data_IF_689016462887
#
_entry.id   IF_689016462887
#
_cell.length_a   1.000
_cell.length_b   1.000
_cell.length_c   1.000
_cell.angle_alpha   90.00
_cell.angle_beta   90.00
_cell.angle_gamma   90.00
#
_symmetry.space_group_name_H-M   'P 1'
#
loop_
_entity.id
_entity.type
_entity.pdbx_description
1 polymer ?
#
# COMPACT_ATOMS: atom_id res chain seq x y z
N UNK A 1 15.17 -10.94 0.63
CA UNK A 1 13.75 -10.78 -0.38
C UNK A 1 13.95 -11.50 -1.57
N UNK A 2 13.00 -11.64 -2.10
CA UNK A 2 12.92 -12.52 -3.19
C UNK A 2 11.88 -12.73 -4.04
N UNK A 3 12.31 -13.73 -5.13
CA UNK A 3 11.32 -14.42 -6.36
C UNK A 3 10.88 -15.37 -6.33
N UNK A 4 9.66 -16.12 -7.05
CA UNK A 4 9.74 -17.29 -7.47
C UNK A 4 10.48 -17.05 -8.61
N UNK A 5 10.90 -18.49 -9.19
CA UNK A 5 10.91 -18.68 -10.68
C UNK A 5 10.70 -19.95 -10.85
N UNK A 6 10.30 -20.60 -11.99
CA UNK A 6 9.83 -21.56 -12.06
C UNK A 6 9.30 -22.55 -10.96
N UNK A 7 8.43 -21.52 -9.80
CA UNK A 7 7.74 -22.34 -8.73
C UNK A 7 8.79 -22.62 -7.31
N UNK A 8 10.03 -22.17 -7.75
CA UNK A 8 11.47 -22.37 -6.56
C UNK A 8 11.21 -20.81 -6.20
N UNK A 9 11.25 -21.02 -4.87
CA UNK A 9 11.75 -19.78 -4.05
C UNK A 9 13.36 -19.55 -4.42
N UNK A 10 13.39 -17.79 -4.74
CA UNK A 10 15.02 -17.33 -4.95
C UNK A 10 15.70 -16.65 -4.09
N UNK A 11 16.46 -16.46 -3.27
CA UNK A 11 16.52 -15.26 -2.38
C UNK A 11 17.52 -14.40 -3.25
N UNK A 12 16.74 -13.39 -4.24
CA UNK A 12 17.57 -12.42 -4.81
C UNK A 12 16.73 -11.20 -4.79
N UNK A 13 17.74 -10.05 -4.62
CA UNK A 13 17.22 -8.63 -4.71
C UNK A 13 17.24 -8.06 -6.37
N UNK A 14 16.85 -6.85 -6.29
CA UNK A 14 16.20 -6.54 -7.62
C UNK A 14 17.86 -6.24 -7.90
N UNK A 15 18.01 -6.31 -9.16
CA UNK A 15 19.43 -6.27 -9.83
C UNK A 15 19.30 -4.28 -11.01
N UNK A 16 19.83 -4.10 -9.94
CA UNK A 16 20.13 -2.86 -10.17
C UNK A 16 21.20 -2.01 -11.50
N UNK A 17 22.41 -2.55 -11.71
CA UNK A 17 23.29 -2.93 -12.60
C UNK A 17 22.79 -2.79 -13.85
N UNK A 18 22.17 -3.08 -14.48
CA UNK A 18 21.49 -3.14 -15.87
C UNK A 18 20.69 -1.46 -15.95
N UNK A 19 20.38 -0.99 -15.03
CA UNK A 19 19.29 -0.09 -15.09
C UNK A 19 20.21 1.11 -14.64
N UNK A 20 21.44 1.43 -14.35
CA UNK A 20 22.40 2.35 -14.17
C UNK A 20 22.01 2.68 -13.07
N UNK A 21 21.62 1.53 -11.73
CA UNK A 21 21.26 2.10 -10.57
C UNK A 21 20.18 2.64 -10.48
N UNK A 22 19.00 2.23 -11.02
CA UNK A 22 17.46 2.94 -10.94
C UNK A 22 16.58 1.57 -10.21
N UNK A 23 16.40 1.55 -9.59
CA UNK A 23 15.14 0.48 -8.98
C UNK A 23 13.66 1.03 -10.34
N UNK A 24 13.60 -0.41 -10.21
CA UNK A 24 12.51 -0.78 -11.71
C UNK A 24 11.18 -1.29 -10.61
N UNK A 25 10.46 -1.69 -10.58
CA UNK A 25 9.39 -2.47 -10.06
C UNK A 25 8.85 -3.08 -11.01
N UNK A 26 8.99 -4.40 -10.40
CA UNK A 26 8.20 -5.39 -11.64
C UNK A 26 6.35 -5.03 -11.36
N UNK A 27 5.70 -5.50 -12.60
CA UNK A 27 4.19 -5.25 -12.20
C UNK A 27 3.54 -6.51 -11.62
N UNK A 28 2.75 -5.98 -10.93
CA UNK A 28 1.48 -7.56 -10.51
C UNK A 28 0.95 -8.27 -11.60
N UNK A 29 1.12 -9.60 -11.56
CA UNK A 29 0.92 -10.32 -12.28
C UNK A 29 -0.75 -10.89 -12.28
N UNK A 30 -1.16 -11.32 -11.19
CA UNK A 30 -2.43 -11.60 -10.82
C UNK A 30 -3.29 -10.60 -10.88
N UNK A 31 -4.62 -10.25 -11.97
CA UNK A 31 -5.34 -8.71 -12.27
C UNK A 31 -6.74 -9.49 -12.45
N UNK A 32 -7.15 -10.16 -11.84
CA UNK A 32 -8.08 -10.91 -12.17
C UNK A 32 -9.12 -9.95 -11.03
N UNK A 33 -10.55 -9.75 -11.24
CA UNK A 33 -11.43 -8.74 -10.89
C UNK A 33 -12.38 -9.82 -9.27
N UNK A 34 -12.89 -9.02 -8.66
CA UNK A 34 -13.93 -9.84 -8.25
C UNK A 34 -15.35 -8.62 -7.99
N UNK A 35 -16.26 -8.68 -8.85
CA UNK A 35 -17.25 -7.95 -9.11
C UNK A 35 -18.45 -8.71 -8.02
N UNK A 36 -19.82 -7.88 -7.92
CA UNK A 36 -20.86 -8.04 -7.43
C UNK A 36 -21.38 -9.47 -7.62
N UNK A 37 -21.57 -9.85 -9.27
CA UNK A 37 -22.20 -11.00 -10.02
C UNK A 37 -21.16 -11.67 -10.00
N UNK A 38 -19.53 -11.86 -10.23
CA UNK A 38 -18.52 -12.05 -10.55
C UNK A 38 -18.46 -12.20 -12.66
N UNK A 39 -19.13 -11.02 -12.69
CA UNK A 39 -18.41 -10.41 -13.83
C UNK A 39 -17.13 -10.35 -14.24
N UNK A 40 -16.88 -9.89 -15.48
CA UNK A 40 -15.10 -9.59 -15.93
C UNK A 40 -15.44 -8.25 -15.58
N UNK A 41 -13.88 -7.93 -14.89
CA UNK A 41 -13.82 -6.40 -14.64
C UNK A 41 -12.76 -5.65 -16.08
N UNK A 42 -11.94 -4.68 -15.99
CA UNK A 42 -11.30 -4.53 -16.49
C UNK A 42 -10.12 -5.00 -16.86
N UNK A 43 -9.15 -5.88 -16.02
CA UNK A 43 -8.44 -6.35 -16.30
C UNK A 43 -8.58 -8.19 -16.09
N UNK A 44 -7.87 -8.67 -16.47
CA UNK A 44 -7.80 -10.61 -16.11
C UNK A 44 -9.31 -11.00 -16.44
N UNK A 45 -9.86 -11.62 -15.71
CA UNK A 45 -11.36 -12.78 -16.24
C UNK A 45 -11.77 -12.95 -14.77
N UNK A 46 -13.31 -12.82 -15.30
CA UNK A 46 -14.31 -12.82 -14.28
C UNK A 46 -14.39 -14.22 -13.69
N UNK A 47 -15.72 -14.30 -12.58
CA UNK A 47 -15.69 -15.80 -12.29
C UNK A 47 -15.38 -15.75 -10.56
N UNK A 48 -15.23 -14.33 -10.20
CA UNK A 48 -15.39 -14.07 -8.61
C UNK A 48 -16.28 -13.20 -8.22
N UNK A 49 -17.37 -13.79 -8.13
CA UNK A 49 -18.61 -12.88 -7.56
C UNK A 49 -18.70 -12.55 -5.97
N UNK A 50 -19.04 -11.60 -5.54
CA UNK A 50 -18.69 -11.36 -4.07
C UNK A 50 -19.76 -12.16 -3.23
N UNK A 51 -19.15 -12.83 -2.41
CA UNK A 51 -19.89 -13.67 -1.39
C UNK A 51 -19.22 -13.62 -0.03
N UNK A 52 -19.75 -13.67 1.31
CA UNK A 52 -19.89 -13.51 2.50
C UNK A 52 -18.94 -14.77 2.72
N UNK A 53 -17.84 -14.47 3.15
CA UNK A 53 -16.68 -15.35 3.91
C UNK A 53 -16.11 -16.23 2.99
N UNK A 54 -16.20 -15.68 1.34
CA UNK A 54 -15.26 -16.47 0.38
C UNK A 54 -13.60 -16.01 0.27
N UNK A 55 -13.92 -14.97 0.42
CA UNK A 55 -12.36 -14.29 0.06
C UNK A 55 -11.59 -13.87 1.52
N UNK A 56 -10.33 -13.83 1.57
CA UNK A 56 -9.03 -13.56 2.59
C UNK A 56 -8.28 -12.59 2.00
N UNK A 57 -7.95 -11.52 2.76
CA UNK A 57 -6.86 -10.73 2.54
C UNK A 57 -5.21 -11.28 3.47
N UNK A 58 -4.64 -11.21 2.58
CA UNK A 58 -3.37 -11.06 2.96
C UNK A 58 -2.46 -10.02 2.91
N UNK A 59 -1.94 -9.37 4.41
CA UNK A 59 -1.14 -7.85 4.49
C UNK A 59 -0.03 -8.20 5.38
N UNK A 60 0.95 -7.18 4.72
CA UNK A 60 1.72 -6.53 5.94
C UNK A 60 1.50 -5.33 6.38
N UNK A 61 1.40 -5.17 7.66
CA UNK A 61 1.18 -4.09 8.30
C UNK A 61 2.16 -2.87 8.04
N UNK A 62 3.24 -3.23 7.60
CA UNK A 62 4.39 -2.63 7.07
C UNK A 62 3.66 -1.67 5.61
N UNK A 63 3.72 -2.44 4.74
CA UNK A 63 3.70 -2.19 3.17
C UNK A 63 2.52 -1.27 2.99
N UNK A 64 2.80 0.03 2.36
CA UNK A 64 1.92 0.80 2.14
C UNK A 64 0.83 0.33 0.84
N UNK A 65 1.50 -0.82 -0.32
CA UNK A 65 0.21 -1.08 -1.01
C UNK A 65 -0.86 -1.87 -0.24
N UNK A 66 -0.22 -2.61 0.84
CA UNK A 66 -1.09 -3.45 1.64
C UNK A 66 -2.11 -2.82 2.28
N UNK A 67 -1.61 -1.80 2.92
CA UNK A 67 -2.17 -0.50 3.67
C UNK A 67 -3.59 0.13 2.85
N UNK A 68 -3.70 0.16 1.95
CA UNK A 68 -4.49 0.91 1.02
C UNK A 68 -5.84 0.01 1.21
N UNK A 69 -5.65 -1.24 0.91
CA UNK A 69 -6.94 -2.38 1.07
C UNK A 69 -6.96 -2.45 2.34
N UNK A 70 -6.06 -1.93 3.53
CA UNK A 70 -6.81 -2.25 4.93
C UNK A 70 -7.83 -0.90 5.30
N UNK A 71 -7.30 -0.01 4.57
CA UNK A 71 -7.93 1.53 4.86
C UNK A 71 -9.09 1.01 4.00
N UNK A 72 -9.33 0.99 2.61
CA UNK A 72 -10.76 0.66 1.77
C UNK A 72 -11.64 -0.30 2.85
N UNK A 73 -11.26 -1.57 2.85
CA UNK A 73 -12.04 -2.21 3.41
C UNK A 73 -12.14 -2.31 4.72
N UNK A 74 -11.78 -1.18 5.71
CA UNK A 74 -12.20 -0.82 7.21
C UNK A 74 -12.75 0.84 7.15
N UNK A 75 -13.08 1.06 5.95
CA UNK A 75 -14.08 2.62 4.84
C UNK A 75 -15.71 1.96 4.89
N UNK A 76 -14.94 0.55 4.00
CA UNK A 76 -16.69 0.13 3.68
C UNK A 76 -17.19 -0.98 4.61
N UNK A 77 -16.49 -1.05 5.57
CA UNK A 77 -17.03 -1.93 6.82
C UNK A 77 -16.92 -3.80 6.56
N UNK A 78 -15.38 -4.10 5.75
CA UNK A 78 -15.97 -5.17 5.25
C UNK A 78 -14.76 -6.09 5.92
N UNK A 79 -15.25 -5.68 7.71
CA UNK A 79 -14.06 -6.54 8.52
C UNK A 79 -14.55 -8.09 8.97
N UNK A 80 -15.63 -7.85 8.49
CA UNK A 80 -16.09 -9.74 9.02
C UNK A 80 -16.78 -10.09 7.47
N UNK A 81 -16.28 -9.65 6.35
CA UNK A 81 -16.80 -9.99 4.86
C UNK A 81 -15.73 -10.90 4.43
N UNK A 82 -14.17 -10.19 4.89
CA UNK A 82 -12.56 -10.43 4.13
C UNK A 82 -12.16 -10.35 5.44
N UNK A 83 -11.93 -11.27 6.05
CA UNK A 83 -10.94 -11.81 7.27
C UNK A 83 -9.28 -11.29 6.52
N UNK A 84 -8.63 -11.00 7.44
CA UNK A 84 -7.00 -10.79 7.21
C UNK A 84 -6.52 -12.06 7.57
N UNK A 85 -4.65 -11.86 7.21
CA UNK A 85 -3.98 -12.72 7.79
C UNK A 85 -2.68 -11.51 7.40
N UNK A 86 -1.56 -11.44 8.69
CA UNK A 86 -0.76 -10.60 8.49
C UNK A 86 0.69 -11.31 8.76
N UNK A 87 1.65 -10.89 7.93
CA UNK A 87 2.60 -11.47 7.64
C UNK A 87 3.65 -10.64 8.80
N UNK A 88 4.69 -11.48 9.00
CA UNK A 88 5.75 -11.16 9.91
C UNK A 88 6.34 -9.82 9.36
N UNK A 89 6.60 -8.72 10.66
CA UNK A 89 7.34 -7.17 9.93
C UNK A 89 8.56 -7.76 9.01
N UNK A 90 9.58 -8.35 9.77
CA UNK A 90 10.74 -8.68 9.00
C UNK A 90 10.62 -9.26 8.16
N UNK A 91 11.41 -9.47 6.90
CA UNK A 91 11.71 -10.05 5.53
C UNK A 91 12.54 -10.50 4.74
N UNK A 92 12.86 -11.44 5.51
CA UNK A 92 14.48 -12.73 5.59
C UNK A 92 14.39 -13.22 4.52
N UNK A 93 15.61 -13.91 4.46
CA UNK A 93 16.06 -15.05 3.33
C UNK A 93 14.69 -15.88 2.57
N UNK A 94 13.54 -15.95 3.59
CA UNK A 94 12.57 -16.59 3.23
C UNK A 94 11.23 -15.88 2.80
N UNK A 95 11.74 -14.25 2.90
CA UNK A 95 11.03 -13.59 2.22
C UNK A 95 9.64 -13.65 3.56
N UNK A 96 8.49 -12.93 2.44
CA UNK A 96 7.28 -13.13 3.78
C UNK A 96 6.78 -14.06 4.02
N UNK A 97 6.79 -14.37 6.17
CA UNK A 97 6.38 -15.42 6.94
C UNK A 97 5.41 -15.25 7.66
N UNK A 98 4.41 -15.97 8.39
CA UNK A 98 4.04 -16.01 9.13
C UNK A 98 4.62 -16.80 11.04
N UNK A 99 5.91 -16.24 10.60
CA UNK A 99 6.91 -16.65 12.01
C UNK A 99 5.95 -15.38 13.08
N UNK A 100 6.11 -16.61 14.12
CA UNK A 100 5.73 -15.52 15.59
C UNK A 100 6.08 -14.40 15.89
N UNK A 101 5.14 -12.93 16.24
CA UNK A 101 5.20 -11.54 16.07
C UNK A 101 4.12 -11.12 16.52
N UNK A 102 4.52 -9.97 17.35
CA UNK A 102 3.34 -8.88 17.70
C UNK A 102 2.54 -8.45 16.48
N UNK A 103 1.48 -8.82 16.50
CA UNK A 103 0.52 -8.38 15.38
C UNK A 103 0.62 -9.62 13.92
N UNK A 104 1.03 -10.27 14.25
CA UNK A 104 1.10 -10.97 12.85
C UNK A 104 0.00 -12.01 13.12
N UNK A 105 -0.79 -12.55 11.69
CA UNK A 105 -1.97 -13.56 12.06
C UNK A 105 -1.59 -14.66 11.16
N UNK A 106 -1.37 -15.47 11.54
CA UNK A 106 -1.34 -16.49 10.93
C UNK A 106 -2.53 -17.13 9.57
N UNK A 107 -2.35 -17.51 8.65
CA UNK A 107 -3.01 -18.19 7.43
C UNK A 107 -3.88 -19.08 7.97
N UNK A 108 -4.59 -19.24 7.99
CA UNK A 108 -6.44 -20.04 8.57
C UNK A 108 -6.75 -20.82 7.41
N UNK A 109 -6.23 -20.61 6.78
CA UNK A 109 -6.83 -21.35 4.82
C UNK A 109 -6.11 -22.44 3.97
N UNK A 110 -5.18 -21.73 4.23
CA UNK A 110 -3.84 -23.27 3.30
C UNK A 110 -2.63 -23.00 4.31
N UNK A 111 -3.18 -23.11 5.26
CA UNK A 111 -1.50 -23.13 6.47
C UNK A 111 -0.11 -23.21 6.08
N UNK A 112 0.12 -21.87 5.32
CA UNK A 112 1.30 -22.24 4.82
C UNK A 112 2.03 -20.99 6.27
N UNK A 113 3.23 -21.54 6.20
CA UNK A 113 4.35 -21.06 7.20
C UNK A 113 4.75 -19.62 6.10
N UNK A 114 5.06 -19.53 5.05
CA UNK A 114 5.76 -18.57 3.98
C UNK A 114 4.51 -17.92 3.03
N UNK A 115 4.74 -16.83 2.43
CA UNK A 115 3.90 -16.36 1.55
C UNK A 115 4.07 -16.85 0.33
N UNK A 116 5.32 -17.05 0.26
CA UNK A 116 5.36 -17.51 -1.63
C UNK A 116 4.35 -19.05 -1.70
N UNK A 117 4.35 -19.41 -1.05
CA UNK A 117 3.75 -21.02 -1.10
C UNK A 117 2.34 -20.65 -1.49
N UNK A 118 1.51 -19.41 -1.05
CA UNK A 118 0.25 -19.06 -1.79
C UNK A 118 0.38 -19.48 -2.92
N UNK A 119 1.05 -18.18 -3.76
CA UNK A 119 1.81 -18.00 -4.84
C UNK A 119 2.09 -19.35 -5.78
N UNK A 120 2.78 -20.26 -5.41
CA UNK A 120 2.72 -21.76 -6.05
C UNK A 120 1.54 -22.76 -5.92
N UNK A 121 0.68 -22.32 -4.85
CA UNK A 121 -0.66 -22.97 -4.71
C UNK A 121 -1.71 -22.05 -5.91
N UNK A 122 -2.03 -21.47 -5.95
CA UNK A 122 -2.15 -20.73 -7.22
C UNK A 122 -1.60 -20.84 -8.82
N UNK A 123 -0.20 -20.77 -8.47
CA UNK A 123 0.53 -21.17 -10.06
C UNK A 123 1.34 -22.25 -9.44
N UNK A 124 1.83 -23.07 -9.89
CA UNK A 124 2.64 -24.17 -9.98
C UNK A 124 4.13 -23.93 -10.14
N UNK A 125 4.06 -23.22 -11.58
CA UNK A 125 5.30 -22.69 -11.79
C UNK A 125 5.02 -21.09 -11.66
N UNK A 126 4.85 -20.40 -11.11
CA UNK A 126 4.62 -19.44 -11.34
C UNK A 126 5.92 -18.45 -10.98
N UNK A 127 6.54 -17.47 -11.85
CA UNK A 127 7.69 -16.76 -11.81
C UNK A 127 7.69 -15.03 -11.42
N UNK A 128 7.91 -14.80 -10.68
CA UNK A 128 7.99 -12.90 -10.23
C UNK A 128 8.13 -13.47 -8.57
N UNK A 129 8.09 -11.63 -8.41
CA UNK A 129 7.96 -11.26 -7.28
C UNK A 129 6.84 -11.63 -6.20
N UNK A 130 6.82 -12.35 -5.31
CA UNK A 130 6.11 -12.15 -4.13
C UNK A 130 5.59 -11.23 -3.22
N UNK A 131 4.55 -10.62 -3.40
CA UNK A 131 3.98 -9.30 -2.48
C UNK A 131 2.74 -9.63 -1.95
N UNK A 132 3.06 -8.47 -1.05
CA UNK A 132 1.41 -8.27 -0.58
C UNK A 132 0.75 -6.60 -1.16
N UNK A 133 -0.62 -6.26 -1.15
CA UNK A 133 -1.36 -7.44 -0.76
C UNK A 133 -1.87 -8.64 -1.46
N UNK A 134 -2.87 -9.87 -0.86
CA UNK A 134 -2.78 -10.61 -1.68
C UNK A 134 -4.37 -11.24 -1.69
N UNK A 135 -5.35 -11.09 -2.83
CA UNK A 135 -6.66 -10.92 -2.40
C UNK A 135 -7.35 -12.53 -2.55
N UNK A 136 -6.88 -13.59 -1.77
CA UNK A 136 -7.46 -14.90 -1.78
C UNK A 136 -8.99 -15.22 -2.41
N UNK A 137 -9.09 -16.31 -3.09
CA UNK A 137 -10.77 -16.79 -3.13
C UNK A 137 -10.10 -18.42 -2.64
N UNK A 138 -10.51 -18.73 -1.51
CA UNK A 138 -10.64 -19.92 -0.79
C UNK A 138 -11.59 -21.01 -1.32
N UNK A 139 -12.76 -20.75 -2.45
CA UNK A 139 -13.57 -22.06 -3.42
C UNK A 139 -12.46 -22.15 -4.45
N UNK A 140 -12.19 -21.43 -5.19
CA UNK A 140 -11.32 -21.60 -6.31
C UNK A 140 -9.42 -22.04 -5.81
N UNK A 141 -9.06 -21.77 -4.39
CA UNK A 141 -7.80 -21.85 -3.52
C UNK A 141 -6.76 -21.14 -4.71
N UNK A 142 -6.59 -19.97 -5.31
CA UNK A 142 -6.01 -18.95 -6.34
C UNK A 142 -6.30 -17.55 -6.07
N UNK A 143 -5.25 -17.27 -5.98
CA UNK A 143 -4.95 -15.31 -5.92
C UNK A 143 -6.15 -14.71 -7.29
N UNK A 144 -6.91 -14.31 -7.06
CA UNK A 144 -7.95 -13.53 -8.06
C UNK A 144 -6.83 -11.98 -8.08
N UNK A 145 -6.31 -11.37 -6.95
CA UNK A 145 -5.25 -10.31 -7.68
C UNK A 145 -4.32 -10.01 -6.24
N UNK A 146 -3.54 -9.07 -6.86
CA UNK A 146 -2.14 -8.90 -5.78
C UNK A 146 -1.86 -7.37 -6.24
N UNK A 147 -2.79 -6.67 -6.94
CA UNK A 147 -2.43 -5.37 -7.69
C UNK A 147 -3.49 -4.21 -6.32
N UNK A 148 -2.94 -3.94 -5.51
CA UNK A 148 -3.54 -2.97 -4.64
C UNK A 148 -4.07 -1.91 -5.22
N UNK A 149 -4.00 -1.56 -6.05
CA UNK A 149 -4.99 0.08 -6.77
C UNK A 149 -5.96 -0.74 -7.69
N UNK A 150 -6.59 -2.34 -7.50
CA UNK A 150 -7.12 -2.79 -8.12
C UNK A 150 -8.40 -3.38 -6.94
N UNK A 151 -7.97 -3.86 -6.36
CA UNK A 151 -8.54 -4.31 -5.06
C UNK A 151 -9.32 -3.12 -4.18
N UNK A 152 -8.40 -1.99 -3.91
CA UNK A 152 -9.39 -1.32 -3.69
C UNK A 152 -10.32 -0.79 -4.63
N UNK A 153 -10.60 -0.83 -5.60
CA UNK A 153 -11.76 -0.75 -6.53
C UNK A 153 -12.68 -1.74 -6.39
N UNK A 154 -12.31 -3.20 -6.22
CA UNK A 154 -12.87 -4.41 -6.28
C UNK A 154 -13.78 -4.01 -4.28
N UNK A 155 -13.25 -3.37 -3.79
CA UNK A 155 -13.43 -3.11 -2.47
C UNK A 155 -14.14 -2.40 -1.96
N UNK A 156 -14.79 -1.21 -2.71
CA UNK A 156 -15.36 -0.05 -3.19
C UNK A 156 -16.67 -0.62 -3.50
N UNK A 157 -17.15 -1.70 -4.09
CA UNK A 157 -18.49 -1.86 -4.74
C UNK A 157 -18.90 -3.01 -4.91
N UNK A 158 -17.87 -4.32 -4.98
CA UNK A 158 -18.67 -5.35 -4.86
C UNK A 158 -19.25 -5.90 -3.98
N UNK A 159 -18.95 -5.67 -2.47
CA UNK A 159 -20.14 -5.71 -1.52
C UNK A 159 -21.20 -4.40 -1.40
N UNK A 160 -21.74 -4.01 -2.01
CA UNK A 160 -22.38 -2.75 -1.69
C UNK A 160 -23.76 -3.72 -1.32
N UNK A 161 -23.97 -4.92 -1.82
CA UNK A 161 -25.20 -6.27 -1.73
C UNK A 161 -25.42 -6.82 -0.61
N UNK A 162 -24.12 -7.11 0.21
CA UNK A 162 -23.81 -7.38 1.25
C UNK A 162 -23.64 -7.14 2.62
N UNK A 163 -24.27 -5.70 2.32
CA UNK A 163 -24.56 -4.95 3.63
C UNK A 163 -22.34 -4.11 4.17
N UNK A 164 -22.24 -3.61 3.12
CA UNK A 164 -21.03 -3.01 2.72
C UNK A 164 -21.73 -1.63 3.53
N UNK A 165 -20.34 -1.11 4.38
CA UNK A 165 -21.07 0.34 4.68
C UNK A 165 -20.91 1.73 3.58
N UNK A 166 -22.10 2.37 3.29
CA UNK A 166 -22.22 3.36 2.65
C UNK A 166 -21.00 4.10 2.39
N UNK A 167 -20.51 4.57 0.66
CA UNK A 167 -19.55 5.57 0.89
C UNK A 167 -18.93 4.67 -1.31
N UNK A 168 -18.36 5.71 -1.66
CA UNK A 168 -17.78 5.54 -3.21
C UNK A 168 -16.90 6.23 -2.74
N UNK A 169 -15.28 5.85 -3.17
CA UNK A 169 -14.32 6.19 -3.06
C UNK A 169 -13.89 6.71 -4.33
N UNK A 170 -14.25 6.17 -5.24
CA UNK A 170 -14.03 6.21 -7.07
C UNK A 170 -15.30 6.26 -8.20
N UNK A 171 -16.33 7.46 -7.38
CA UNK A 171 -17.33 8.05 -8.19
C UNK A 171 -17.16 8.08 -9.67
N UNK A 172 -18.25 8.18 -10.25
CA UNK A 172 -18.57 8.03 -11.64
C UNK A 172 -18.09 8.92 -12.59
N UNK A 173 -18.38 10.18 -11.85
CA UNK A 173 -18.21 11.39 -12.22
C UNK A 173 -16.70 12.52 -12.45
N UNK A 174 -15.87 11.96 -11.17
CA UNK A 174 -14.60 11.80 -10.79
C UNK A 174 -13.50 11.11 -11.04
N UNK A 175 -14.05 9.83 -11.86
CA UNK A 175 -12.96 9.13 -12.33
C UNK A 175 -11.85 9.71 -12.93
N UNK A 176 -11.53 9.95 -14.27
CA UNK A 176 -11.06 10.91 -14.88
C UNK A 176 -10.15 12.01 -13.91
N UNK A 177 -10.24 12.85 -13.19
CA UNK A 177 -9.66 13.24 -12.12
C UNK A 177 -8.98 12.74 -10.87
N UNK A 178 -9.51 11.75 -10.73
CA UNK A 178 -9.03 10.70 -9.36
C UNK A 178 -8.04 10.06 -10.53
N UNK A 179 -7.48 9.45 -11.76
CA UNK A 179 -7.00 8.98 -12.63
C UNK A 179 -5.97 9.73 -12.31
N UNK A 180 -5.88 11.19 -13.14
CA UNK A 180 -4.89 11.94 -13.41
C UNK A 180 -3.95 12.80 -12.28
N UNK A 181 -4.80 12.13 -10.82
CA UNK A 181 -3.69 12.54 -10.11
C UNK A 181 -3.26 11.51 -9.39
N UNK A 182 -3.68 10.25 -9.71
CA UNK A 182 -2.71 9.15 -9.09
C UNK A 182 -1.73 8.65 -10.64
N UNK A 183 -1.83 9.45 -11.62
CA UNK A 183 -1.16 8.85 -12.81
C UNK A 183 0.23 9.90 -12.36
N UNK A 184 0.16 10.81 -11.72
CA UNK A 184 1.19 12.10 -11.05
C UNK A 184 2.08 11.35 -9.28
N UNK A 185 1.36 10.91 -9.12
CA UNK A 185 1.51 10.95 -7.12
C UNK A 185 1.72 9.17 -7.13
N UNK A 186 1.65 8.02 -8.11
CA UNK A 186 1.96 7.14 -8.00
C UNK A 186 3.94 6.98 -8.20
N UNK A 187 3.94 7.93 -9.59
CA UNK A 187 5.40 7.64 -10.23
C UNK A 187 6.46 8.48 -9.46
N UNK A 188 5.69 9.83 -9.18
CA UNK A 188 6.56 10.58 -8.24
C UNK A 188 6.87 10.53 -7.09
N UNK A 189 5.69 10.02 -6.28
CA UNK A 189 5.90 9.84 -4.74
C UNK A 189 5.35 8.59 -3.91
N UNK A 190 4.37 7.53 -4.52
CA UNK A 190 4.29 6.38 -3.96
C UNK A 190 5.67 5.42 -4.42
N UNK A 191 5.79 5.41 -5.80
CA UNK A 191 7.19 5.01 -6.08
C UNK A 191 8.44 5.81 -5.86
N UNK A 192 8.44 7.16 -6.34
CA UNK A 192 9.26 7.94 -5.96
C UNK A 192 10.43 8.01 -4.69
N UNK A 193 9.69 7.70 -3.44
CA UNK A 193 10.14 7.20 -2.65
C UNK A 193 11.08 5.98 -2.52
N UNK A 194 10.79 4.87 -3.18
CA UNK A 194 11.64 3.63 -3.64
C UNK A 194 12.81 3.59 -4.16
N UNK A 195 12.25 4.60 -5.34
CA UNK A 195 13.57 5.25 -6.43
C UNK A 195 14.45 5.98 -5.67
N UNK A 196 14.41 7.03 -5.02
CA UNK A 196 15.57 7.02 -3.98
C UNK A 196 15.89 6.12 -3.28
N UNK A 197 15.32 5.39 -2.38
CA UNK A 197 15.74 4.54 -1.50
C UNK A 197 16.54 3.48 -1.80
N UNK A 198 16.33 2.57 -3.00
CA UNK A 198 16.88 1.67 -3.42
C UNK A 198 17.73 1.98 -5.14
N UNK A 199 18.25 3.53 -5.07
CA UNK A 199 19.15 3.89 -5.97
C UNK A 199 20.29 3.75 -5.44
N UNK A 200 21.24 3.14 -6.42
CA UNK A 200 22.75 2.68 -5.84
C UNK A 200 23.59 3.34 -6.46
N UNK A 201 23.10 4.43 -7.26
CA UNK A 201 23.91 5.84 -8.00
C UNK A 201 23.71 6.87 -7.76
N UNK A 202 24.06 8.01 -7.67
CA UNK A 202 24.02 9.04 -6.81
C UNK A 202 22.98 10.32 -7.95
N UNK A 203 23.07 9.79 -9.58
CA UNK A 203 22.20 10.33 -10.54
C UNK A 203 21.06 9.52 -10.46
N UNK A 204 20.93 8.19 -10.53
CA UNK A 204 19.58 7.39 -10.02
C UNK A 204 18.61 7.72 -8.76
N UNK A 205 19.44 8.16 -7.55
CA UNK A 205 18.77 8.90 -6.77
C UNK A 205 18.45 10.24 -6.98
N UNK A 206 19.28 11.39 -7.64
CA UNK A 206 19.16 12.39 -7.73
C UNK A 206 17.69 13.02 -8.66
N UNK A 207 17.76 11.95 -10.31
CA UNK A 207 16.40 11.91 -10.56
C UNK A 207 15.17 11.38 -10.14
N UNK A 208 15.82 11.07 -9.24
CA UNK A 208 13.92 10.27 -8.44
C UNK A 208 13.76 11.32 -7.72
N UNK A 209 14.65 12.01 -6.71
CA UNK A 209 14.44 13.14 -5.55
C UNK A 209 13.89 14.24 -5.78
N UNK A 210 14.19 14.96 -6.92
CA UNK A 210 13.89 16.32 -7.58
C UNK A 210 12.29 16.17 -8.22
N UNK A 211 11.80 15.18 -8.85
CA UNK A 211 10.34 14.95 -8.85
C UNK A 211 9.45 14.67 -7.60
N UNK A 212 10.10 13.98 -6.74
CA UNK A 212 9.33 13.70 -5.68
C UNK A 212 9.13 15.12 -4.91
N UNK A 213 9.81 15.47 -4.70
CA UNK A 213 9.58 17.11 -3.81
C UNK A 213 8.72 18.21 -4.60
N UNK A 214 8.97 18.07 -6.12
CA UNK A 214 8.51 19.20 -7.00
C UNK A 214 7.03 18.92 -6.98
N UNK A 215 6.66 17.33 -6.66
CA UNK A 215 5.31 17.18 -6.23
C UNK A 215 4.87 17.23 -4.98
N UNK A 216 5.17 17.08 -4.25
CA UNK A 216 4.83 17.65 -2.79
C UNK A 216 4.65 18.89 -2.23
N UNK A 217 5.62 20.29 -3.38
CA UNK A 217 5.42 21.45 -3.20
C UNK A 217 4.29 21.82 -3.84
N UNK A 218 4.13 21.07 -5.06
CA UNK A 218 2.46 21.41 -5.57
C UNK A 218 0.97 21.20 -4.82
N UNK A 219 1.18 19.57 -3.93
CA UNK A 219 0.10 19.10 -2.89
C UNK A 219 0.07 19.72 -2.09
N UNK A 220 0.87 20.43 -1.54
CA UNK A 220 1.30 21.37 -0.66
C UNK A 220 0.26 22.53 -1.11
N UNK A 221 0.45 23.55 -2.01
CA UNK A 221 -0.62 24.30 -2.70
C UNK A 221 -1.60 24.01 -2.58
N UNK A 222 -2.19 23.00 -2.99
CA UNK A 222 -3.24 22.52 -3.28
C UNK A 222 -4.21 22.26 -2.25
N UNK A 223 -3.55 22.03 -1.38
CA UNK A 223 -4.31 20.96 -0.26
C UNK A 223 -4.47 22.66 1.18
N UNK A 224 -3.99 24.17 0.66
CA UNK A 224 -4.25 25.14 1.25
C UNK A 224 -5.54 25.47 0.93
N UNK A 225 -6.17 25.06 0.13
CA UNK A 225 -7.28 25.75 -0.54
C UNK A 225 -8.35 24.58 -0.49
N UNK A 226 -8.36 23.07 -0.61
CA UNK A 226 -8.96 21.94 -0.22
C UNK A 226 -8.73 21.11 0.99
N UNK A 227 -9.72 21.11 1.47
CA UNK A 227 -9.33 19.96 2.88
C UNK A 227 -9.24 18.13 1.83
N UNK A 228 -9.07 18.10 0.64
CA UNK A 228 -8.76 16.54 -0.26
C UNK A 228 -8.39 17.30 -0.98
N UNK A 229 -7.44 15.92 -2.04
CA UNK A 229 -6.95 16.17 -3.08
C UNK A 229 -7.85 16.67 -4.31
N UNK A 230 -9.07 16.48 -4.11
CA UNK A 230 -10.65 16.80 -4.93
C UNK A 230 -11.24 17.32 -4.77
N UNK A 231 -11.31 17.97 -3.61
CA UNK A 231 -12.39 18.75 -3.42
C UNK A 231 -12.56 18.73 -1.67
N UNK A 232 -13.86 18.17 -1.45
CA UNK A 232 -14.28 18.32 -0.13
C UNK A 232 -14.64 16.76 -0.20
N UNK A 233 -14.74 15.76 -0.63
CA UNK A 233 -14.96 14.58 -0.76
C UNK A 233 -13.83 13.50 -0.81
N UNK A 234 -13.41 12.41 0.16
CA UNK A 234 -12.70 11.49 0.28
C UNK A 234 -13.19 10.88 -0.87
N UNK A 235 -11.08 10.54 -1.44
CA UNK A 235 -11.49 9.85 -3.09
C UNK A 235 -10.32 8.69 -2.71
N UNK A 236 -10.15 7.41 -3.46
CA UNK A 236 -9.14 6.68 -3.68
C UNK A 236 -7.40 7.48 -3.53
N UNK A 237 -8.09 8.81 -4.75
CA UNK A 237 -6.15 9.18 -4.39
C UNK A 237 -5.69 9.65 -2.95
N UNK A 238 -7.07 10.16 -2.03
CA UNK A 238 -6.17 10.76 -0.90
C UNK A 238 -5.64 8.95 -0.22
N UNK A 239 -6.75 8.14 -0.45
CA UNK A 239 -6.34 6.63 0.06
C UNK A 239 -4.50 6.55 -0.28
N UNK A 240 -4.47 6.66 -1.48
CA UNK A 240 -3.06 6.07 -2.25
C UNK A 240 -1.79 6.83 -1.72
N UNK A 241 -2.17 8.72 -1.82
CA UNK A 241 -1.39 9.24 -0.58
C UNK A 241 -0.68 9.02 0.62
N UNK A 242 -1.71 8.53 1.11
CA UNK A 242 -1.98 8.97 2.20
C UNK A 242 -0.92 7.69 2.96
N UNK A 243 -1.03 6.60 2.57
CA UNK A 243 -0.20 5.57 3.12
C UNK A 243 1.30 5.98 2.71
N UNK A 244 1.94 6.55 2.31
CA UNK A 244 3.36 7.05 1.78
C UNK A 244 3.80 8.69 2.64
N UNK A 245 2.55 9.33 2.53
CA UNK A 245 3.07 10.23 3.63
C UNK A 245 3.12 9.60 4.85
N UNK A 246 2.21 9.32 5.62
CA UNK A 246 2.46 8.34 7.04
C UNK A 246 3.63 7.83 7.37
N UNK A 247 4.48 7.38 6.26
CA UNK A 247 5.41 6.58 6.47
C UNK A 247 6.99 7.45 6.09
N UNK A 248 6.52 9.02 5.41
CA UNK A 248 7.38 9.71 5.49
C UNK A 248 8.53 9.61 6.49
N UNK A 249 8.57 10.67 7.45
CA UNK A 249 9.03 11.16 8.30
C UNK A 249 10.00 9.72 9.19
N UNK A 250 8.89 8.70 9.93
CA UNK A 250 9.39 8.05 10.66
C UNK A 250 10.38 6.83 9.39
N UNK A 251 10.52 6.87 8.33
CA UNK A 251 11.55 5.92 7.66
C UNK A 251 11.20 6.34 6.26
N UNK A 252 10.86 7.55 5.18
CA UNK A 252 11.40 7.76 4.21
C UNK A 252 12.88 8.87 4.03
N UNK A 253 12.30 9.61 4.97
CA UNK A 253 13.39 11.11 5.39
C UNK A 253 14.88 10.27 5.56
N UNK A 254 14.75 9.35 6.85
CA UNK A 254 16.30 8.77 7.11
C UNK A 254 16.51 7.47 6.32
N UNK A 255 15.67 6.63 6.04
CA UNK A 255 16.04 5.21 5.85
C UNK A 255 16.34 5.30 4.48
N UNK A 256 15.38 6.33 3.42
CA UNK A 256 15.55 6.59 2.14
C UNK A 256 15.90 7.54 1.30
N UNK A 257 16.56 8.53 2.40
CA UNK A 257 17.32 9.74 2.07
C UNK A 257 16.36 10.77 1.34
N UNK A 258 14.74 10.59 1.63
CA UNK A 258 14.28 11.40 1.11
C UNK A 258 14.00 12.94 1.42
N UNK A 259 15.21 13.39 2.08
CA UNK A 259 15.31 14.51 3.19
C UNK A 259 15.60 16.29 2.95
N UNK A 260 15.05 16.53 1.90
CA UNK A 260 15.05 17.76 1.48
C UNK A 260 14.21 18.44 2.41
N UNK A 261 13.02 18.28 3.05
CA UNK A 261 11.77 18.86 4.13
C UNK A 261 11.38 17.25 4.14
N UNK A 262 11.00 17.57 5.94
CA UNK A 262 10.00 16.07 6.04
C UNK A 262 8.81 16.34 5.96
N UNK A 263 7.41 15.85 6.24
CA UNK A 263 6.12 16.12 6.01
C UNK A 263 5.56 17.48 7.03
N UNK A 264 6.66 16.66 8.56
CA UNK A 264 6.27 17.82 9.37
C UNK A 264 6.41 19.00 9.15
N UNK A 265 7.39 19.50 8.25
CA UNK A 265 7.38 20.93 7.52
C UNK A 265 6.89 21.23 6.50
N UNK A 266 5.56 20.49 6.30
CA UNK A 266 4.67 20.99 5.16
C UNK A 266 3.34 21.10 5.98
N UNK A 267 2.90 22.39 6.62
CA UNK A 267 1.61 22.79 7.12
C UNK A 267 0.61 22.06 6.09
N UNK A 268 -0.06 22.39 5.49
CA UNK A 268 -0.93 21.09 4.62
C UNK A 268 -0.96 19.97 4.66
N UNK A 269 0.16 19.56 3.80
CA UNK A 269 0.20 18.21 4.19
C UNK A 269 0.38 17.44 5.27
N UNK A 270 0.88 18.20 6.19
CA UNK A 270 0.85 17.69 7.58
C UNK A 270 -0.14 17.58 8.26
N UNK A 271 -1.23 18.70 8.23
CA UNK A 271 -2.50 18.65 8.54
C UNK A 271 -3.43 17.73 7.91
N UNK A 272 -3.43 17.53 6.81
CA UNK A 272 -4.21 16.65 5.48
C UNK A 272 -3.11 14.95 6.06
N UNK A 273 -2.50 14.95 6.71
CA UNK A 273 -1.91 14.09 6.91
C UNK A 273 -2.77 13.23 8.21
N UNK A 274 -3.12 13.97 9.05
CA UNK A 274 -3.39 14.13 10.32
C UNK A 274 -5.05 13.72 10.12
N UNK A 275 -5.46 14.41 9.52
CA UNK A 275 -6.99 14.73 8.96
C UNK A 275 -7.69 12.88 8.09
N UNK A 276 -7.00 12.54 7.71
CA UNK A 276 -6.98 11.19 7.04
C UNK A 276 -6.51 10.17 7.92
N UNK A 277 -5.58 10.36 8.82
CA UNK A 277 -5.47 9.34 10.27
C UNK A 277 -6.52 9.56 11.07
N UNK A 278 -7.32 10.40 11.64
CA UNK A 278 -8.44 10.41 12.18
C UNK A 278 -9.68 10.50 11.47
N UNK A 279 -9.79 10.47 10.36
CA UNK A 279 -11.13 9.52 9.87
C UNK A 279 -11.05 8.34 10.29
N UNK A 280 -12.55 8.10 10.45
CA UNK A 280 -13.17 6.83 11.28
C UNK A 280 -12.79 5.77 10.65
N UNK A 281 -12.12 4.76 11.61
CA UNK A 281 -11.75 3.63 11.12
C UNK A 281 -9.88 3.18 10.54
N UNK A 282 -9.62 4.97 9.80
CA UNK A 282 -8.40 4.76 9.96
C UNK A 282 -7.09 4.61 10.58
N UNK A 283 -6.98 5.05 11.90
CA UNK A 283 -5.79 4.59 12.68
C UNK A 283 -6.13 3.56 13.05
N UNK A 284 -6.60 2.23 13.15
CA UNK A 284 -7.06 1.53 13.29
C UNK A 284 -6.02 0.47 12.51
N UNK A 285 -6.19 0.84 11.23
CA UNK A 285 -5.21 0.10 10.38
C UNK A 285 -3.40 0.44 10.32
N UNK A 286 -3.33 1.45 11.16
CA UNK A 286 -1.97 1.88 10.95
C UNK A 286 -1.02 1.09 12.14
N UNK A 287 0.30 0.73 11.66
CA UNK A 287 0.48 -0.20 13.35
C UNK A 287 2.40 0.26 12.53
N UNK A 288 2.85 1.54 13.30
CA UNK A 288 4.55 2.39 13.53
C UNK A 288 5.30 1.32 13.67
N UNK A 289 5.23 0.51 14.82
CA UNK A 289 6.00 -0.57 14.96
C UNK A 289 6.37 -1.77 13.54
N UNK A 290 5.50 -2.25 13.38
CA UNK A 290 5.82 -2.80 12.01
C UNK A 290 6.64 -2.15 10.76
N UNK A 291 5.90 -1.16 10.43
CA UNK A 291 6.31 -0.18 9.46
C UNK A 291 7.74 0.04 9.80
N UNK A 292 8.25 0.79 10.99
CA UNK A 292 9.86 0.98 11.08
C UNK A 292 10.65 -0.19 11.42
N UNK A 293 9.94 -1.22 11.97
CA UNK A 293 11.11 -2.85 12.04
C UNK A 293 11.01 -3.26 10.63
N UNK A 294 10.35 -3.58 10.05
CA UNK A 294 10.35 -3.72 8.66
C UNK A 294 11.13 -3.15 7.80
N UNK A 295 11.55 -1.80 7.53
CA UNK A 295 12.60 -1.06 6.84
C UNK A 295 13.69 -0.74 7.59
N UNK A 296 13.66 -1.02 8.20
CA UNK A 296 15.20 -0.84 9.23
C UNK A 296 15.61 -1.99 9.64
N UNK A 297 15.23 -3.17 9.78
CA UNK A 297 15.58 -4.57 10.07
C UNK A 297 15.64 -5.57 8.88
N UNK A 298 15.25 -4.80 7.58
CA UNK A 298 14.75 -6.04 6.60
C UNK A 298 15.82 -5.75 5.56
N UNK A 299 16.05 -4.50 5.11
CA UNK A 299 16.56 -3.76 4.44
C UNK A 299 18.45 -3.13 4.64
N UNK A 300 18.88 -4.85 4.76
CA UNK A 300 20.68 -4.54 4.82
C UNK A 300 21.46 -4.17 4.29
N UNK A 301 21.02 -3.61 3.04
CA UNK A 301 21.62 -2.97 1.95
C UNK A 301 22.14 -1.68 2.28
N UNK A 302 20.94 -1.22 2.98
CA UNK A 302 20.77 0.56 3.36
C UNK A 302 21.07 0.40 5.02
N UNK A 303 21.00 -0.34 5.66
CA UNK A 303 20.90 -0.75 7.24
C UNK A 303 21.55 -2.18 7.79
N UNK A 304 22.73 -2.03 7.32
CA UNK A 304 23.33 -3.69 7.96
C UNK A 304 23.11 -3.79 9.19
N UNK A 305 23.29 -2.48 10.21
CA UNK A 305 22.86 -3.19 11.47
C UNK A 305 21.76 -3.57 12.01
N UNK A 306 20.39 -2.99 11.34
CA UNK A 306 19.10 -3.47 11.69
C UNK A 306 18.59 -2.66 12.53
N UNK A 307 19.76 -1.59 13.22
CA UNK A 307 18.91 -0.70 14.41
C UNK A 307 17.85 0.10 13.75
N UNK A 308 16.95 0.05 14.48
CA UNK A 308 15.57 0.91 14.40
C UNK A 308 15.75 2.17 15.20
N UNK A 309 15.39 3.04 14.48
CA UNK A 309 15.72 4.44 15.41
C UNK A 309 13.98 4.93 16.43
N UNK A 310 14.18 5.48 17.18
CA UNK A 310 13.44 5.22 17.79
C UNK A 310 12.29 6.78 17.78
N UNK A 311 12.69 8.06 17.06
CA UNK A 311 12.33 8.67 16.42
C UNK A 311 11.41 8.54 15.13
N UNK A 312 10.66 9.71 14.46
CA UNK A 312 10.53 11.04 15.03
C UNK A 312 8.99 10.82 15.89
N UNK A 313 8.78 11.51 17.03
CA UNK A 313 7.82 11.30 17.72
C UNK A 313 6.54 12.35 17.28
N UNK A 314 5.48 11.41 16.23
CA UNK A 314 4.50 12.55 15.85
C UNK A 314 2.78 12.23 16.23
N UNK A 315 2.68 13.51 16.90
CA UNK A 315 1.02 12.76 17.50
C UNK A 315 -0.02 13.40 16.12
N UNK A 316 -0.28 12.35 15.64
CA UNK A 316 -1.30 12.28 14.54
C UNK A 316 -2.68 12.29 14.93
N UNK A 317 -2.97 12.28 16.17
CA UNK A 317 -4.30 12.33 17.20
C UNK A 317 -4.84 13.65 17.29
N UNK A 318 -3.24 14.75 17.26
CA UNK A 318 -3.54 16.16 17.51
C UNK A 318 -4.41 16.92 16.04
N UNK A 319 -5.10 18.30 16.74
CA UNK A 319 -6.26 18.69 15.86
C UNK A 319 -5.45 19.39 14.71
N UNK A 320 -5.86 18.97 13.51
CA UNK A 320 -5.85 19.24 11.99
C UNK A 320 -6.27 20.60 11.48
N UNK A 321 -7.58 20.92 12.08
CA UNK A 321 -7.82 22.17 11.61
C UNK A 321 -8.35 22.29 9.98
N UNK A 322 -8.89 21.16 9.47
CA UNK A 322 -9.33 20.86 7.94
C UNK A 322 -10.45 20.59 7.74
N UNK A 323 -11.34 21.03 8.85
CA UNK A 323 -13.48 20.95 8.89
C UNK A 323 -13.58 22.30 7.98
N UNK A 324 -12.94 23.02 8.32
CA UNK A 324 -13.62 24.76 7.62
C UNK A 324 -13.21 24.53 6.35
N UNK A 325 -12.35 24.04 5.79
CA UNK A 325 -12.23 23.62 4.18
C UNK A 325 -13.15 23.10 3.51
N UNK A 326 -14.55 21.85 4.28
CA UNK A 326 -15.16 21.67 3.50
C UNK A 326 -16.21 22.07 3.21
N UNK A 327 -16.35 23.73 3.88
CA UNK A 327 -17.61 24.27 3.69
C UNK A 327 -17.17 25.50 2.57
N UNK A 328 -15.95 25.51 1.97
CA UNK A 328 -15.79 26.28 1.28
C UNK A 328 -16.33 25.98 -0.59
N UNK A 329 -17.26 25.74 -0.87
CA UNK A 329 -17.42 24.98 -2.21
C UNK A 329 -18.25 26.50 -2.57
#
# INVERSE_FOLDING_TARGET
MGLLVDGVWTDQWYDTSSTGGRFERSRAVFRNWLTADGSPGPTGRGGFAAEAGRYHLYVSLACPWAHRTLIVRALKGLNDLIPISVVHWYMGKDGWTFADGEGVIPDPNEGVEMLHQLYTRAEATYSGRVTVPVLWDKQTRTIVSNESSEIIRMFNSAFDGLGAREGNYYPAAMRSAIDAVNDVVYPTINNGVYRCGFATTQAAYEEALTPLFDSLDQLEQRLTAQRYLLGSELTEADVRLFTTLLRFDPVYVGHFKCNLRRIADYPALFAYTRDLYQHPGVAATVNLNHIKRHYYESHHTINPTGVVPVGPEIDYGAPHGREALSTMT
#
